data_IF_586399769928
#
_entry.id   IF_586399769928
#
_cell.length_a   1.000
_cell.length_b   1.000
_cell.length_c   1.000
_cell.angle_alpha   90.00
_cell.angle_beta   90.00
_cell.angle_gamma   90.00
#
_symmetry.space_group_name_H-M   'P 1'
#
loop_
_entity.id
_entity.type
_entity.pdbx_description
1 polymer ?
#
# COMPACT_ATOMS: atom_id res chain seq x y z
N UNK A 1 12.07 7.78 -24.89
CA UNK A 1 11.02 7.71 -24.12
C UNK A 1 9.76 8.21 -24.58
N UNK A 2 8.66 7.54 -23.99
CA UNK A 2 7.01 7.68 -24.17
C UNK A 2 6.41 8.63 -23.82
N UNK A 3 5.39 9.82 -23.75
CA UNK A 3 4.88 10.33 -23.39
C UNK A 3 3.94 9.75 -22.35
N UNK A 4 4.15 10.51 -20.86
CA UNK A 4 3.44 10.07 -20.26
C UNK A 4 3.19 11.25 -19.14
N UNK A 5 2.05 11.10 -18.05
CA UNK A 5 1.47 12.00 -17.36
C UNK A 5 2.07 11.17 -15.53
N UNK A 6 2.89 12.27 -14.90
CA UNK A 6 3.19 11.45 -13.81
C UNK A 6 2.05 12.21 -12.60
N UNK A 7 1.96 11.58 -11.92
CA UNK A 7 1.21 12.05 -10.90
C UNK A 7 1.33 11.24 -9.21
N UNK A 8 1.78 11.89 -8.36
CA UNK A 8 1.76 11.15 -7.17
C UNK A 8 1.49 11.82 -5.96
N UNK A 9 0.33 12.25 -5.77
CA UNK A 9 -0.37 12.97 -4.56
C UNK A 9 -0.12 12.73 -3.20
N UNK A 10 0.17 11.22 -2.39
CA UNK A 10 0.44 11.16 -1.56
C UNK A 10 1.75 11.71 -1.16
N UNK A 11 1.61 12.23 0.41
CA UNK A 11 1.91 13.12 1.28
C UNK A 11 2.67 11.99 2.02
N UNK A 12 4.37 11.71 2.00
CA UNK A 12 4.60 10.70 2.80
C UNK A 12 5.32 11.12 3.82
N UNK A 13 5.29 10.78 5.28
CA UNK A 13 5.29 11.14 6.81
C UNK A 13 6.36 10.61 6.81
N UNK A 14 7.70 10.62 6.75
CA UNK A 14 8.67 9.52 6.70
C UNK A 14 9.83 9.82 8.54
N UNK A 15 9.80 8.83 9.48
CA UNK A 15 10.86 9.15 10.47
C UNK A 15 9.92 8.17 11.48
N UNK A 16 11.27 8.21 12.59
CA UNK A 16 10.54 7.88 14.05
C UNK A 16 9.61 8.56 14.47
N UNK A 17 8.71 7.53 15.47
CA UNK A 17 7.54 7.93 15.99
C UNK A 17 6.41 8.67 14.98
N UNK A 18 6.54 8.91 13.68
CA UNK A 18 5.50 9.48 12.74
C UNK A 18 4.38 9.14 12.74
N UNK A 19 3.86 7.81 13.63
CA UNK A 19 2.68 6.91 13.53
C UNK A 19 1.53 7.95 14.85
N UNK A 20 2.78 8.68 15.60
CA UNK A 20 1.79 10.17 16.46
C UNK A 20 0.91 10.75 15.77
N UNK A 21 1.24 10.97 14.77
CA UNK A 21 0.83 12.08 13.51
C UNK A 21 -0.28 11.68 13.08
N UNK A 22 -0.55 10.33 12.85
CA UNK A 22 -2.17 9.89 12.49
C UNK A 22 -3.04 10.89 13.04
N UNK A 23 -3.78 10.78 13.99
CA UNK A 23 -4.88 11.64 14.08
C UNK A 23 -4.74 13.47 13.32
N UNK A 24 -3.54 13.88 13.59
CA UNK A 24 -3.39 15.80 12.87
C UNK A 24 -3.74 15.26 11.27
N UNK A 25 -2.73 14.31 10.58
CA UNK A 25 -2.97 14.01 9.40
C UNK A 25 -4.47 13.89 9.18
N UNK A 26 -5.03 12.94 9.63
CA UNK A 26 -6.55 12.38 9.46
C UNK A 26 -7.55 13.74 9.50
N UNK A 27 -7.38 14.57 10.39
CA UNK A 27 -8.14 15.99 10.28
C UNK A 27 -7.80 16.78 9.27
N UNK A 28 -6.21 16.85 8.66
CA UNK A 28 -5.85 17.54 7.33
C UNK A 28 -6.59 17.29 6.01
N UNK A 29 -6.66 16.07 6.49
CA UNK A 29 -7.30 15.57 5.08
C UNK A 29 -9.13 15.49 5.21
N UNK A 30 -9.31 16.11 6.37
CA UNK A 30 -10.99 16.39 6.08
C UNK A 30 -11.96 14.82 6.60
N UNK A 31 -11.32 14.06 7.20
CA UNK A 31 -11.48 12.75 7.62
C UNK A 31 -12.81 13.44 9.07
N UNK A 32 -13.80 12.98 9.15
CA UNK A 32 -15.09 12.59 10.36
C UNK A 32 -15.34 11.76 11.13
N UNK A 33 -15.40 10.11 10.23
CA UNK A 33 -15.52 9.36 11.27
C UNK A 33 -13.93 8.06 9.99
N UNK A 34 -13.53 7.82 10.74
CA UNK A 34 -12.69 6.64 10.11
C UNK A 34 -12.67 5.20 10.35
N UNK A 35 -12.91 4.39 9.29
CA UNK A 35 -12.69 2.80 9.80
C UNK A 35 -10.80 2.50 9.51
N UNK A 36 -10.25 1.79 10.45
CA UNK A 36 -8.99 1.01 10.80
C UNK A 36 -9.07 0.08 10.23
N UNK A 37 -8.65 -0.56 9.22
CA UNK A 37 -8.60 -1.61 8.66
C UNK A 37 -7.07 -2.46 8.87
N UNK A 38 -7.30 -3.46 9.84
CA UNK A 38 -5.89 -3.91 9.95
C UNK A 38 -5.72 -5.43 9.39
N UNK A 39 -4.70 -5.81 9.67
CA UNK A 39 -4.25 -7.44 9.84
C UNK A 39 -4.47 -8.32 11.01
N UNK A 40 -3.81 -9.63 10.72
CA UNK A 40 -3.99 -10.77 11.76
C UNK A 40 -3.58 -10.61 13.70
N UNK A 41 -2.65 -9.77 13.29
CA UNK A 41 -2.54 -9.39 15.30
C UNK A 41 -1.24 -8.77 15.43
N UNK A 42 -0.14 -8.64 14.57
CA UNK A 42 1.11 -8.54 14.72
C UNK A 42 0.86 -6.68 15.00
N UNK A 43 0.30 -6.05 14.63
CA UNK A 43 -0.17 -4.23 15.02
C UNK A 43 -0.57 -4.26 16.03
N UNK A 44 -1.58 -5.61 16.86
CA UNK A 44 -1.75 -5.84 18.26
C UNK A 44 -1.14 -5.80 18.91
N UNK A 45 -0.18 -6.84 18.84
CA UNK A 45 0.85 -7.57 19.66
C UNK A 45 2.25 -6.30 19.77
N UNK A 46 2.43 -5.65 18.98
CA UNK A 46 3.30 -4.58 18.59
C UNK A 46 3.08 -3.50 20.07
N UNK A 47 1.88 -2.61 19.86
CA UNK A 47 0.82 -2.21 20.57
C UNK A 47 0.50 -0.65 19.12
N UNK A 48 0.90 -0.92 18.06
CA UNK A 48 1.03 0.15 16.92
C UNK A 48 -0.74 0.60 16.89
N UNK A 49 -1.55 -0.65 16.78
CA UNK A 49 -3.12 -0.30 16.84
C UNK A 49 -3.35 0.74 17.79
N UNK A 50 -3.02 0.95 19.19
CA UNK A 50 -3.18 1.45 20.35
C UNK A 50 -2.55 2.95 20.07
N UNK A 51 -1.12 2.83 19.91
CA UNK A 51 -1.24 3.99 19.40
C UNK A 51 -1.68 5.08 18.12
N UNK A 52 -2.26 4.02 17.20
CA UNK A 52 -3.04 4.62 16.24
C UNK A 52 -4.45 5.18 16.77
N UNK A 53 -5.12 4.47 17.28
CA UNK A 53 -5.97 5.30 18.12
C UNK A 53 -6.16 5.87 19.18
N UNK A 54 -5.18 6.08 20.14
CA UNK A 54 -4.82 7.07 21.03
C UNK A 54 -4.93 8.95 20.15
N UNK A 55 -4.26 8.66 19.02
CA UNK A 55 -3.87 9.52 18.35
C UNK A 55 -4.87 10.20 17.20
N UNK A 56 -5.88 8.95 16.71
CA UNK A 56 -7.07 9.71 16.49
C UNK A 56 -8.02 10.05 17.56
N UNK A 57 -8.28 9.92 18.36
CA UNK A 57 -8.58 9.79 20.07
C UNK A 57 -7.93 11.22 20.01
N UNK A 58 -7.06 11.71 20.32
CA UNK A 58 -6.37 12.80 20.56
C UNK A 58 -7.04 13.90 19.57
N UNK A 59 -6.96 13.84 18.26
CA UNK A 59 -7.90 14.68 17.71
C UNK A 59 -9.18 14.40 17.31
N UNK A 60 -9.75 14.04 18.23
CA UNK A 60 -11.45 13.78 17.77
C UNK A 60 -12.01 13.17 16.98
N UNK A 61 -11.18 11.98 16.36
CA UNK A 61 -11.83 11.91 15.07
C UNK A 61 -12.23 10.21 15.87
N UNK A 62 -14.19 10.20 15.03
CA UNK A 62 -14.51 9.11 15.68
C UNK A 62 -13.92 7.88 14.69
N UNK A 63 -13.61 6.80 15.42
CA UNK A 63 -13.53 5.59 13.96
C UNK A 63 -14.61 3.95 14.47
N UNK A 64 -14.52 3.28 13.85
CA UNK A 64 -14.78 1.96 13.78
C UNK A 64 -13.12 0.81 13.16
N UNK A 65 -13.56 -0.51 13.32
CA UNK A 65 -12.48 -0.86 13.29
C UNK A 65 -12.74 -2.77 12.26
N UNK A 66 -12.24 -2.94 11.07
CA UNK A 66 -12.22 -3.80 10.31
C UNK A 66 -10.59 -4.92 10.68
N UNK A 67 -10.75 -5.82 11.61
CA UNK A 67 -9.55 -6.29 11.77
C UNK A 67 -9.62 -8.04 10.87
N UNK A 68 -8.59 -9.00 11.09
CA UNK A 68 -8.74 -10.05 10.38
C UNK A 68 -8.15 -10.24 9.06
N UNK A 69 -7.70 -9.02 8.45
CA UNK A 69 -7.24 -8.83 6.51
C UNK A 69 -5.89 -9.87 7.06
N UNK A 70 -6.09 -10.92 5.55
CA UNK A 70 -5.17 -12.36 5.47
C UNK A 70 -4.58 -11.65 4.61
N UNK A 71 -2.73 -12.24 4.08
CA UNK A 71 -2.23 -12.27 3.20
C UNK A 71 -3.00 -12.72 1.88
N UNK A 72 -2.22 -12.45 0.41
CA UNK A 72 -3.65 -12.27 0.05
C UNK A 72 -4.96 -12.29 -0.09
N UNK A 73 -5.31 -11.25 0.05
CA UNK A 73 -7.01 -10.24 0.73
C UNK A 73 -8.22 -10.75 0.02
N UNK A 74 -8.98 -10.94 0.91
CA UNK A 74 -10.47 -11.97 0.10
C UNK A 74 -11.35 -11.31 -0.27
N UNK A 75 -12.15 -11.16 -1.23
CA UNK A 75 -13.71 -10.35 -1.75
C UNK A 75 -14.46 -10.21 -0.16
N UNK A 76 -14.52 -11.64 0.53
CA UNK A 76 -15.56 -11.43 1.68
C UNK A 76 -14.92 -10.56 2.57
N UNK A 77 -13.77 -10.24 2.74
CA UNK A 77 -13.55 -8.99 4.06
C UNK A 77 -13.63 -7.41 3.10
N UNK A 78 -13.71 -7.78 1.94
CA UNK A 78 -13.92 -6.54 1.18
C UNK A 78 -15.68 -6.21 1.51
N UNK A 79 -16.36 -7.22 1.15
CA UNK A 79 -18.01 -7.18 1.35
C UNK A 79 -18.03 -6.56 2.88
N UNK A 80 -17.60 -7.44 3.73
CA UNK A 80 -17.88 -6.46 4.99
C UNK A 80 -17.27 -5.33 5.71
N UNK A 81 -16.20 -5.07 4.87
CA UNK A 81 -16.24 -3.69 5.41
C UNK A 81 -17.16 -2.50 4.68
N UNK A 82 -17.34 -2.95 3.17
CA UNK A 82 -18.45 -2.02 2.56
C UNK A 82 -19.68 -1.75 3.55
N UNK A 83 -20.11 -2.81 3.81
CA UNK A 83 -21.56 -2.87 4.44
C UNK A 83 -21.32 -2.28 5.77
N UNK A 84 -20.38 -2.04 6.70
CA UNK A 84 -19.61 -1.53 8.20
C UNK A 84 -19.38 -0.28 7.72
N UNK A 85 -18.93 0.32 6.84
CA UNK A 85 -18.72 1.53 6.14
C UNK A 85 -20.41 2.61 5.75
N UNK A 86 -20.75 1.64 5.27
CA UNK A 86 -22.43 2.44 4.91
C UNK A 86 -23.00 2.29 6.38
N UNK A 87 -23.38 1.30 6.91
CA UNK A 87 -23.82 1.42 8.81
C UNK A 87 -23.62 2.49 9.30
N UNK A 88 -21.94 2.37 9.42
CA UNK A 88 -21.60 3.56 10.08
C UNK A 88 -20.92 4.95 9.70
N UNK A 89 -21.54 4.80 8.37
CA UNK A 89 -21.18 6.11 7.88
C UNK A 89 -19.92 6.68 7.95
N UNK A 90 -18.97 5.81 7.59
CA UNK A 90 -17.65 6.11 7.36
C UNK A 90 -17.10 7.02 6.00
N UNK A 91 -16.39 8.05 6.41
CA UNK A 91 -15.89 8.82 5.20
C UNK A 91 -14.68 8.84 4.89
N UNK A 92 -14.13 7.86 5.41
CA UNK A 92 -11.99 7.85 5.07
C UNK A 92 -11.91 6.40 5.74
N UNK A 93 -10.68 6.13 5.44
CA UNK A 93 -10.24 4.55 5.57
C UNK A 93 -8.60 4.90 6.04
N UNK A 94 -8.40 3.82 6.73
CA UNK A 94 -6.58 3.49 7.46
C UNK A 94 -6.57 2.65 7.42
N UNK A 95 -5.66 2.42 6.68
CA UNK A 95 -4.53 0.97 6.41
C UNK A 95 -3.76 1.18 7.46
N UNK A 96 -3.78 0.10 8.67
CA UNK A 96 -2.48 -0.20 10.05
C UNK A 96 -2.01 -1.55 9.05
N UNK A 97 -0.96 -1.44 8.36
CA UNK A 97 -0.52 -2.89 7.74
C UNK A 97 0.91 -2.58 6.82
N UNK A 98 0.50 -3.98 6.43
CA UNK A 98 1.39 -4.03 4.61
C UNK A 98 0.57 -4.25 3.17
N UNK A 99 0.98 -4.49 2.11
CA UNK A 99 -0.26 -4.15 1.06
C UNK A 99 -1.63 -5.20 0.95
N UNK A 100 -1.58 -6.10 1.91
CA UNK A 100 -2.77 -6.90 1.85
C UNK A 100 -3.39 -5.94 2.47
N UNK A 101 -3.64 -4.83 3.22
CA UNK A 101 -4.70 -4.27 4.84
C UNK A 101 -4.60 -3.21 3.64
N UNK A 102 -3.67 -2.28 3.19
CA UNK A 102 -3.88 -1.40 2.17
C UNK A 102 -5.22 -1.73 0.72
N UNK A 103 -4.49 -2.74 0.13
CA UNK A 103 -5.62 -3.19 -1.02
C UNK A 103 -6.74 -3.81 -0.68
N UNK A 104 -7.33 -4.08 0.60
CA UNK A 104 -8.31 -4.26 1.42
C UNK A 104 -9.16 -2.80 1.55
N UNK A 105 -8.45 -2.08 2.05
CA UNK A 105 -8.86 -0.48 2.37
C UNK A 105 -8.99 -0.01 1.51
N UNK A 106 -8.15 -0.05 0.08
CA UNK A 106 -8.15 0.42 -1.24
C UNK A 106 -9.63 -0.03 -1.50
N UNK A 107 -10.30 -1.23 -2.31
CA UNK A 107 -10.81 -1.92 -2.58
C UNK A 107 -12.31 -1.80 -1.58
N UNK A 108 -12.47 -1.27 -0.50
CA UNK A 108 -13.34 -0.87 0.24
C UNK A 108 -13.44 0.53 -0.07
N UNK A 109 -12.50 1.25 -0.44
CA UNK A 109 -13.04 2.61 -0.86
C UNK A 109 -13.84 2.92 -1.81
N UNK A 110 -13.35 1.76 -3.08
CA UNK A 110 -13.76 1.94 -4.32
C UNK A 110 -15.75 1.43 -4.54
N UNK A 111 -15.50 0.43 -3.49
CA UNK A 111 -16.81 -0.06 -2.99
C UNK A 111 -17.94 0.59 -2.51
N UNK A 112 -18.07 1.48 -1.32
CA UNK A 112 -18.52 2.45 -0.95
C UNK A 112 -19.63 2.92 -1.40
N UNK A 113 -19.24 4.01 -2.35
CA UNK A 113 -19.86 4.57 -2.90
C UNK A 113 -20.59 3.79 -4.39
N UNK A 114 -20.43 2.85 -4.46
CA UNK A 114 -20.83 2.06 -5.67
C UNK A 114 -22.07 1.32 -5.66
N UNK A 115 -23.43 1.22 -6.28
CA UNK A 115 -24.59 0.92 -5.58
C UNK A 115 -24.69 -0.73 -6.29
N UNK A 116 -23.63 -1.13 -6.92
CA UNK A 116 -23.47 -2.43 -7.29
C UNK A 116 -22.27 -3.19 -6.91
N UNK A 117 -21.45 -4.22 -7.33
CA UNK A 117 -20.90 -5.25 -6.93
C UNK A 117 -19.54 -4.45 -7.16
N UNK A 118 -18.98 -4.46 -6.10
CA UNK A 118 -17.54 -3.89 -6.41
C UNK A 118 -16.58 -5.04 -7.12
N UNK A 119 -16.87 -5.93 -6.81
CA UNK A 119 -16.13 -7.06 -8.35
C UNK A 119 -16.43 -6.56 -9.89
N UNK A 120 -17.32 -5.96 -9.60
CA UNK A 120 -17.92 -5.46 -11.44
C UNK A 120 -16.45 -4.35 -11.96
N UNK A 121 -15.77 -4.07 -11.08
CA UNK A 121 -14.11 -3.10 -11.38
C UNK A 121 -13.34 -3.74 -11.85
N UNK A 122 -13.29 -5.11 -11.16
CA UNK A 122 -11.65 -5.90 -10.92
C UNK A 122 -12.41 -7.18 -12.55
N UNK A 123 -13.63 -7.22 -13.55
CA UNK A 123 -13.75 -7.67 -14.21
C UNK A 123 -13.76 -6.99 -15.29
N UNK A 124 -13.57 -5.54 -15.54
CA UNK A 124 -13.85 -4.23 -16.27
C UNK A 124 -15.45 -4.20 -16.63
N UNK A 125 -16.44 -4.69 -15.80
CA UNK A 125 -18.06 -4.09 -16.01
C UNK A 125 -18.03 -3.00 -15.81
N UNK A 126 -17.43 -2.40 -14.56
CA UNK A 126 -18.19 -1.36 -14.20
C UNK A 126 -16.44 0.00 -13.97
N UNK A 127 -16.59 1.13 -14.42
CA UNK A 127 -15.31 2.01 -13.59
C UNK A 127 -15.38 2.80 -12.48
N UNK A 128 -14.14 3.05 -11.72
CA UNK A 128 -14.27 3.37 -10.45
C UNK A 128 -14.34 4.46 -10.85
N UNK A 129 -15.63 5.58 -10.32
CA UNK A 129 -15.91 6.96 -10.69
C UNK A 129 -15.72 8.16 -9.45
N UNK A 130 -15.74 7.23 -8.11
CA UNK A 130 -15.81 7.55 -7.06
C UNK A 130 -15.18 6.90 -5.73
N UNK A 131 -14.36 7.44 -4.40
CA UNK A 131 -13.68 6.18 -4.01
C UNK A 131 -13.62 7.23 -2.42
N UNK A 132 -13.92 6.30 -1.64
CA UNK A 132 -13.40 7.06 -0.45
C UNK A 132 -12.07 7.58 -0.10
N UNK A 133 -11.39 8.69 0.82
CA UNK A 133 -9.86 8.79 0.49
C UNK A 133 -9.39 7.56 1.45
N UNK A 134 -7.82 7.49 1.44
CA UNK A 134 -7.08 6.00 2.18
C UNK A 134 -6.09 7.24 2.61
N UNK A 135 -5.85 6.36 3.86
CA UNK A 135 -4.10 6.54 4.19
C UNK A 135 -3.74 5.46 4.76
N UNK A 136 -2.37 5.36 5.10
CA UNK A 136 -1.88 4.47 5.22
C UNK A 136 -0.76 4.67 6.88
N UNK A 137 -0.86 3.78 7.59
CA UNK A 137 0.71 3.28 8.58
C UNK A 137 1.09 2.04 8.19
N UNK A 138 2.26 1.93 7.65
CA UNK A 138 2.81 0.92 6.68
C UNK A 138 3.69 0.60 7.70
N UNK A 139 3.59 -1.19 8.03
CA UNK A 139 4.56 -1.91 8.54
C UNK A 139 5.20 -2.92 7.76
N UNK A 140 5.15 -2.88 6.69
CA UNK A 140 6.04 -3.88 6.00
C UNK A 140 6.63 -3.01 4.28
N UNK A 141 7.63 -2.99 4.09
CA UNK A 141 7.95 -2.12 2.82
C UNK A 141 8.18 -3.70 2.04
N UNK A 142 7.14 -3.45 0.57
CA UNK A 142 7.13 -4.50 -0.13
C UNK A 142 6.55 -3.84 -1.12
N UNK A 143 4.89 -4.09 -1.66
CA UNK A 143 4.48 -3.70 -2.90
C UNK A 143 4.35 -2.54 -3.11
N UNK A 144 5.17 -1.38 -2.17
CA UNK A 144 4.43 0.20 -2.92
C UNK A 144 3.24 0.03 -2.38
N UNK A 145 2.50 -0.29 -1.85
CA UNK A 145 0.70 0.22 -2.30
C UNK A 145 0.84 1.23 -1.82
N UNK A 146 1.18 1.74 -0.37
CA UNK A 146 1.61 3.21 -0.08
C UNK A 146 1.28 4.13 -0.45
N UNK A 147 2.01 3.95 -2.18
CA UNK A 147 2.38 4.84 -3.03
C UNK A 147 1.82 4.60 -4.00
N UNK A 148 0.96 3.63 -4.29
CA UNK A 148 0.58 3.20 -5.92
C UNK A 148 -1.08 3.64 -5.61
N UNK A 149 -1.66 3.31 -7.05
CA UNK A 149 -3.40 3.21 -6.78
C UNK A 149 -3.69 2.04 -7.52
N UNK A 150 -2.77 1.16 -7.28
CA UNK A 150 -3.41 -0.38 -7.22
C UNK A 150 -4.03 -1.12 -6.19
N UNK A 151 -4.52 -2.11 -6.78
CA UNK A 151 -5.68 -2.63 -5.94
C UNK A 151 -5.43 -4.23 -5.73
N UNK A 152 -5.08 -5.74 -5.14
CA UNK A 152 -5.19 -6.86 -5.49
C UNK A 152 -5.87 -7.95 -4.91
N UNK A 153 -7.13 -7.95 -5.13
CA UNK A 153 -8.16 -8.87 -4.31
C UNK A 153 -8.31 -10.25 -4.87
N UNK A 154 -8.67 -11.29 -4.41
CA UNK A 154 -8.72 -12.87 -4.60
C UNK A 154 -10.24 -13.00 -4.32
N UNK A 155 -11.21 -13.32 -5.52
CA UNK A 155 -12.75 -13.86 -5.15
C UNK A 155 -12.22 -15.33 -4.86
N UNK A 156 -12.86 -15.74 -3.43
CA UNK A 156 -13.18 -17.06 -3.00
C UNK A 156 -13.83 -17.83 -3.68
N UNK A 157 -14.75 -17.30 -4.70
CA UNK A 157 -15.56 -18.34 -6.19
C UNK A 157 -14.73 -17.91 -7.17
N UNK A 158 -13.86 -19.06 -7.17
CA UNK A 158 -13.33 -19.72 -8.27
C UNK A 158 -11.76 -19.04 -8.50
N UNK A 159 -11.60 -18.54 -6.95
CA UNK A 159 -10.00 -18.19 -6.73
C UNK A 159 -9.19 -17.38 -7.79
N UNK A 160 -10.06 -16.52 -8.05
CA UNK A 160 -9.34 -15.55 -9.11
C UNK A 160 -8.58 -14.25 -8.48
N UNK A 161 -7.57 -13.94 -8.80
CA UNK A 161 -6.61 -13.13 -8.02
C UNK A 161 -6.56 -12.20 -8.95
N UNK A 162 -7.40 -10.78 -9.15
CA UNK A 162 -7.28 -9.87 -9.54
C UNK A 162 -6.65 -8.28 -9.30
N UNK A 163 -6.17 -7.37 -10.34
CA UNK A 163 -5.64 -6.37 -9.99
C UNK A 163 -6.74 -5.23 -10.52
N UNK A 164 -6.97 -4.07 -9.98
CA UNK A 164 -7.57 -2.94 -10.46
C UNK A 164 -6.70 -1.43 -10.18
N UNK A 165 -6.37 -1.06 -11.19
CA UNK A 165 -5.33 0.28 -11.07
C UNK A 165 -6.36 1.71 -11.27
N UNK A 166 -6.93 2.23 -10.69
CA UNK A 166 -6.97 3.75 -10.55
C UNK A 166 -6.36 5.13 -9.90
N UNK A 167 -5.62 5.19 -10.63
CA UNK A 167 -3.98 5.77 -9.45
C UNK A 167 -4.71 7.08 -8.72
N UNK A 168 -5.60 8.14 -9.64
CA UNK A 168 -6.60 9.43 -9.53
C UNK A 168 -7.15 8.84 -8.25
N UNK A 169 -7.92 8.22 -8.06
CA UNK A 169 -9.17 7.62 -6.79
C UNK A 169 -8.63 6.87 -5.57
N UNK A 170 -7.15 6.50 -6.00
CA UNK A 170 -7.30 4.90 -4.84
C UNK A 170 -5.52 5.09 -4.51
N UNK A 171 -4.85 6.20 -4.64
CA UNK A 171 -3.81 6.20 -4.00
C UNK A 171 -3.83 6.76 -3.05
N UNK A 172 -3.35 6.55 -2.19
CA UNK A 172 -3.32 7.25 -0.41
C UNK A 172 -3.06 8.68 -0.61
N UNK A 173 -3.84 9.13 0.52
CA UNK A 173 -3.59 10.74 0.33
C UNK A 173 -2.65 11.11 1.49
N UNK A 174 -2.50 10.15 2.64
CA UNK A 174 -1.03 10.44 3.17
C UNK A 174 -0.56 8.65 3.39
N UNK A 175 0.73 8.56 3.79
CA UNK A 175 1.42 7.58 4.15
C UNK A 175 2.36 7.69 5.53
N UNK A 176 2.24 7.39 6.78
CA UNK A 176 3.16 7.54 7.75
C UNK A 176 3.97 6.28 7.75
N UNK A 177 5.50 6.15 8.09
CA UNK A 177 6.47 5.62 7.33
C UNK A 177 7.50 5.09 8.93
N UNK A 178 7.03 4.92 9.57
CA UNK A 178 8.41 4.69 10.73
C UNK A 178 8.93 3.54 10.40
N UNK A 179 10.30 3.31 10.49
CA UNK A 179 11.20 2.48 9.78
C UNK A 179 11.32 1.51 11.16
N UNK A 180 11.41 1.76 12.18
CA UNK A 180 11.33 1.49 13.21
C UNK A 180 10.00 0.28 13.70
N UNK A 181 8.88 0.35 12.98
CA UNK A 181 7.42 -0.68 12.81
C UNK A 181 8.06 -1.53 11.98
N UNK A 182 8.91 -1.89 11.28
CA UNK A 182 9.35 -3.06 10.68
C UNK A 182 10.75 -3.94 11.43
N UNK A 183 11.05 -3.49 12.50
CA UNK A 183 12.12 -4.65 12.86
C UNK A 183 11.67 -5.62 13.94
N UNK A 184 10.41 -5.94 14.21
CA UNK A 184 9.44 -7.38 14.56
C UNK A 184 9.19 -8.15 13.13
N UNK A 185 9.76 -7.88 11.91
CA UNK A 185 9.23 -8.60 10.71
C UNK A 185 10.26 -9.83 10.53
N UNK A 186 9.26 -10.80 10.67
CA UNK A 186 10.29 -12.28 10.69
C UNK A 186 11.60 -12.03 9.39
N UNK A 187 12.39 -12.78 9.35
CA UNK A 187 13.78 -12.25 8.46
C UNK A 187 13.35 -12.90 6.92
N UNK A 188 12.18 -13.66 6.98
CA UNK A 188 11.76 -14.42 5.53
C UNK A 188 10.86 -13.52 4.94
N UNK A 189 10.14 -12.87 5.88
CA UNK A 189 9.06 -11.88 5.95
C UNK A 189 9.85 -10.40 4.88
N UNK A 190 11.58 -10.42 5.43
CA UNK A 190 11.58 -9.37 5.05
C UNK A 190 12.80 -9.52 3.52
N UNK A 191 12.90 -11.00 3.66
CA UNK A 191 13.12 -11.58 1.71
C UNK A 191 12.26 -11.30 1.27
N UNK A 192 11.28 -12.00 1.47
CA UNK A 192 10.52 -11.71 0.55
C UNK A 192 9.91 -10.12 -0.05
N UNK A 193 9.76 -8.84 0.94
CA UNK A 193 9.92 -7.94 0.87
C UNK A 193 10.68 -7.11 0.15
N UNK A 194 12.08 -7.88 0.44
CA UNK A 194 13.08 -7.30 -0.38
C UNK A 194 13.20 -7.52 -2.27
N UNK A 195 12.63 -9.10 -1.82
CA UNK A 195 12.38 -9.52 -3.72
C UNK A 195 11.31 -9.17 -4.14
N UNK A 196 10.37 -9.09 -3.99
CA UNK A 196 9.01 -8.04 -4.76
C UNK A 196 9.30 -6.20 -5.07
N UNK A 197 9.82 -6.12 -4.07
CA UNK A 197 10.36 -4.65 -4.91
C UNK A 197 11.56 -4.48 -5.95
N UNK A 198 12.38 -5.68 -5.99
CA UNK A 198 13.18 -5.78 -6.98
C UNK A 198 12.26 -6.23 -8.02
N UNK A 199 11.67 -6.76 -8.03
CA UNK A 199 10.86 -7.89 -9.29
C UNK A 199 10.34 -6.40 -9.80
N UNK A 200 9.39 -5.46 -8.88
CA UNK A 200 8.71 -4.37 -9.75
C UNK A 200 9.85 -3.41 -10.23
N UNK A 201 10.49 -3.34 -9.94
CA UNK A 201 11.88 -2.51 -10.67
C UNK A 201 12.33 -3.25 -11.78
N UNK A 202 12.66 -4.68 -12.12
CA UNK A 202 12.84 -5.06 -13.23
C UNK A 202 11.85 -5.20 -14.07
N UNK A 203 10.58 -5.41 -13.84
CA UNK A 203 9.50 -5.34 -14.58
C UNK A 203 9.14 -3.99 -15.12
N UNK A 204 10.11 -2.89 -14.87
CA UNK A 204 9.81 -1.73 -15.57
C UNK A 204 11.46 -1.57 -16.08
N UNK A 205 12.40 -1.73 -15.69
CA UNK A 205 13.47 -1.97 -16.41
C UNK A 205 14.06 -2.26 -17.99
N UNK A 206 13.24 -3.93 -17.92
CA UNK A 206 13.16 -4.76 -18.88
C UNK A 206 12.15 -4.26 -20.12
N UNK A 207 12.23 -3.22 -19.90
CA UNK A 207 11.64 -2.63 -21.11
C UNK A 207 12.08 -2.33 -22.87
N UNK A 208 11.45 -2.55 -23.59
CA UNK A 208 11.17 -2.45 -24.88
C UNK A 208 11.58 -0.46 -25.29
N UNK A 209 11.58 0.03 -24.61
CA UNK A 209 11.09 1.49 -24.71
C UNK A 209 12.71 2.08 -25.20
N UNK A 210 12.99 2.95 -26.30
CA UNK A 210 14.48 3.06 -25.92
C UNK A 210 14.15 4.87 -25.86
N UNK A 211 15.89 5.16 -25.89
CA UNK A 211 16.15 6.51 -24.69
C UNK A 211 15.79 6.93 -23.52
N UNK A 212 15.43 6.08 -22.86
CA UNK A 212 14.94 5.80 -21.38
C UNK A 212 15.84 6.31 -20.09
N UNK A 213 17.39 6.72 -20.72
CA UNK A 213 18.29 6.64 -19.84
C UNK A 213 17.42 7.36 -18.57
N UNK A 214 17.17 8.43 -18.15
CA UNK A 214 16.64 8.76 -16.97
C UNK A 214 16.02 7.40 -15.73
N UNK A 215 15.74 6.82 -16.65
CA UNK A 215 14.37 5.51 -16.28
C UNK A 215 15.64 4.39 -15.53
N UNK A 216 16.30 4.24 -16.60
CA UNK A 216 17.07 2.63 -16.63
C UNK A 216 18.19 3.93 -15.20
N UNK A 217 19.03 4.44 -15.01
CA UNK A 217 19.65 4.96 -14.13
C UNK A 217 18.98 5.13 -12.57
N UNK A 218 17.70 5.61 -12.47
CA UNK A 218 16.38 5.33 -11.55
C UNK A 218 16.28 3.68 -10.78
N UNK A 219 16.22 2.90 -11.98
CA UNK A 219 16.07 1.91 -11.97
C UNK A 219 17.16 1.36 -11.03
N UNK A 220 18.30 1.54 -12.01
CA UNK A 220 19.46 0.60 -11.18
C UNK A 220 20.19 1.33 -10.23
N UNK A 221 20.20 2.43 -9.66
CA UNK A 221 20.34 3.29 -8.32
C UNK A 221 19.50 2.61 -7.16
N UNK A 222 18.48 2.20 -7.95
CA UNK A 222 17.42 1.58 -6.42
C UNK A 222 17.61 0.50 -5.79
N UNK A 223 18.28 -0.45 -7.20
CA UNK A 223 18.06 -1.59 -7.29
C UNK A 223 19.29 -1.74 -6.16
N UNK A 224 20.51 -0.83 -6.65
CA UNK A 224 21.90 -1.54 -6.28
C UNK A 224 21.98 -0.86 -4.82
N UNK A 225 20.79 0.21 -4.23
CA UNK A 225 20.38 0.97 -3.03
C UNK A 225 19.82 -0.72 -2.22
N UNK A 226 18.72 -1.31 -3.06
CA UNK A 226 17.96 -2.39 -2.38
C UNK A 226 19.83 -3.89 -1.77
N UNK A 227 19.92 -4.08 -3.23
CA UNK A 227 20.99 -4.94 -2.85
C UNK A 227 22.38 -4.96 -1.67
N UNK A 228 22.64 -3.82 -1.36
CA UNK A 228 23.26 -3.22 -0.22
C UNK A 228 22.75 -3.37 0.78
N UNK A 229 21.24 -3.16 0.72
CA UNK A 229 20.60 -2.67 2.59
C UNK A 229 19.95 -3.84 2.77
N UNK A 230 19.97 -4.79 1.95
CA UNK A 230 19.46 -6.64 1.99
C UNK A 230 20.35 -6.77 2.69
N UNK A 231 21.86 -6.97 2.28
CA UNK A 231 22.70 -7.70 3.11
C UNK A 231 22.66 -7.38 4.65
N UNK A 232 23.28 -6.02 4.87
CA UNK A 232 22.40 -5.19 6.13
C UNK A 232 21.54 -5.84 7.34
N UNK A 233 20.26 -5.20 6.52
CA UNK A 233 19.15 -5.75 7.23
C UNK A 233 18.69 -7.07 7.59
N UNK A 234 19.46 -8.12 6.55
CA UNK A 234 19.42 -9.72 7.43
C UNK A 234 20.61 -9.89 8.15
N UNK A 235 21.27 -9.25 8.23
CA UNK A 235 22.47 -9.70 9.48
C UNK A 235 22.28 -8.48 10.33
N UNK A 236 21.47 -7.40 10.29
CA UNK A 236 21.12 -6.21 11.71
C UNK A 236 19.94 -6.37 11.45
N UNK A 237 19.03 -6.69 11.66
CA UNK A 237 17.32 -6.47 11.55
C UNK A 237 16.52 -5.07 12.13
N UNK A 238 17.58 -4.93 13.06
CA UNK A 238 16.82 -3.23 13.56
C UNK A 238 18.28 -2.57 13.20
N UNK A 239 18.70 -2.33 12.28
CA UNK A 239 19.44 -1.50 11.74
C UNK A 239 18.71 -0.14 11.09
N UNK A 240 18.54 0.85 11.45
CA UNK A 240 17.47 1.88 11.11
C UNK A 240 17.85 2.00 10.02
N UNK A 241 19.14 2.79 9.27
CA UNK A 241 19.25 3.10 8.04
C UNK A 241 18.83 2.35 7.23
N UNK A 242 19.13 0.91 7.27
CA UNK A 242 19.05 -0.21 6.53
C UNK A 242 17.86 -0.41 6.53
N UNK A 243 16.69 -0.59 7.17
CA UNK A 243 15.30 -0.24 7.10
C UNK A 243 14.84 0.47 6.63
N UNK A 244 15.35 1.98 6.91
CA UNK A 244 14.86 3.39 5.94
C UNK A 244 15.52 3.30 4.98
N UNK A 245 16.52 2.81 3.88
CA UNK A 245 16.39 2.94 2.75
C UNK A 245 15.63 1.93 1.81
N UNK A 246 15.09 0.96 2.41
CA UNK A 246 14.68 -0.01 1.99
C UNK A 246 13.47 0.07 2.54
N UNK A 247 12.41 0.60 2.87
CA UNK A 247 11.17 1.24 3.21
C UNK A 247 10.88 2.31 2.30
N UNK A 248 11.85 3.10 1.88
CA UNK A 248 12.30 4.44 1.02
C UNK A 248 11.76 3.72 -0.65
N UNK A 249 12.78 2.83 -0.74
CA UNK A 249 13.11 1.94 -1.45
C UNK A 249 11.72 1.19 -2.29
N UNK A 250 11.19 0.60 -1.32
CA UNK A 250 9.72 -0.13 -1.72
C UNK A 250 8.70 0.77 -2.55
N UNK A 251 8.64 2.32 -2.22
CA UNK A 251 7.44 3.34 -2.63
C UNK A 251 7.98 3.64 -3.56
N UNK A 252 9.65 4.07 -4.11
CA UNK A 252 9.70 4.37 -4.97
C UNK A 252 9.60 3.17 -6.48
N UNK A 253 10.23 1.96 -5.83
CA UNK A 253 9.77 1.06 -6.75
C UNK A 253 8.28 0.52 -7.05
N UNK A 254 7.48 1.33 -6.98
CA UNK A 254 6.02 0.93 -7.03
C UNK A 254 4.79 2.80 -7.45
N UNK A 255 5.68 3.54 -7.12
CA UNK A 255 5.27 4.71 -7.07
C UNK A 255 4.58 5.40 -8.60
N UNK A 256 5.58 4.89 -9.41
CA UNK A 256 5.58 5.77 -10.50
C UNK A 256 6.78 6.59 -11.11
N UNK A 257 7.53 6.16 -9.87
CA UNK A 257 9.29 6.93 -10.14
C UNK A 257 10.09 6.24 -11.02
N UNK A 258 10.61 4.61 -10.78
CA UNK A 258 10.68 4.17 -11.97
C UNK A 258 10.02 3.55 -12.96
N UNK A 259 10.42 3.46 -14.33
CA UNK A 259 9.42 3.40 -15.31
C UNK A 259 9.07 4.30 -16.00
N UNK A 260 9.68 6.08 -15.52
CA UNK A 260 8.54 6.77 -15.79
C UNK A 260 8.85 7.16 -17.77
N UNK A 261 8.25 6.98 -18.33
CA UNK A 261 8.03 6.86 -20.23
C UNK A 261 8.39 5.57 -20.86
N UNK A 262 8.37 4.55 -19.87
CA UNK A 262 8.82 3.30 -20.32
C UNK A 262 7.68 2.50 -20.57
N UNK A 263 6.82 1.41 -21.41
CA UNK A 263 6.19 0.52 -20.99
C UNK A 263 6.23 -0.74 -20.17
N UNK A 264 5.56 -0.57 -19.38
CA UNK A 264 5.77 -2.01 -18.50
C UNK A 264 5.51 -3.14 -18.64
N UNK A 265 6.08 -4.38 -18.42
CA UNK A 265 5.68 -5.84 -18.65
C UNK A 265 5.42 -6.27 -17.11
N UNK A 266 4.36 -6.99 -17.02
CA UNK A 266 4.19 -7.16 -15.44
C UNK A 266 3.69 -9.09 -16.03
N UNK A 267 4.63 -9.77 -16.64
CA UNK A 267 4.74 -10.77 -16.75
C UNK A 267 5.23 -12.09 -15.50
N UNK A 268 5.99 -11.06 -14.75
CA UNK A 268 6.31 -12.32 -13.74
C UNK A 268 5.46 -12.25 -12.49
N UNK A 269 4.57 -11.01 -12.20
CA UNK A 269 4.05 -10.81 -11.38
C UNK A 269 2.15 -11.28 -11.78
N UNK A 270 1.63 -11.20 -13.32
CA UNK A 270 0.88 -12.43 -13.79
C UNK A 270 1.09 -13.80 -13.50
N UNK A 271 2.44 -14.24 -13.67
CA UNK A 271 2.44 -16.12 -13.48
C UNK A 271 1.86 -16.23 -11.71
N UNK A 272 2.67 -15.07 -11.57
CA UNK A 272 2.32 -15.19 -9.80
C UNK A 272 0.91 -15.51 -9.25
N UNK A 273 -0.51 -14.63 -9.92
CA UNK A 273 -1.58 -14.45 -9.77
C UNK A 273 -2.19 -15.93 -10.45
N UNK A 274 -1.53 -16.71 -11.19
CA UNK A 274 -2.78 -18.20 -12.03
C UNK A 274 -2.28 -18.65 -10.32
#
# INVERSE_FOLDING_TARGET
>A
MNNFIFYSPTEFVFGKDTEAQTGALTVKYGAKKVMIVYGGGSVIRSGLLSRVESSLKGAGIEYCMLGGIQPNPIDTKVYEGIDLCRSEKVDFLLAVGGGSVIDTAKAIAAGVPYPGDFWDFYIGKAKVTKALKVAVVLTIPAAGSEGSGNTVITKVDGLQKLSLRVPELLRPVFAVMNPELTYTLPPFQTACGIADMMVHIMERYFTNTKEVEIADRLCEGTLLAIIKEASTVMKEPENYGARANLMWCGTIAHNGTCGVGCEEDWASHFLEHE
#
